data_IF_986254702237
#
_entry.id   IF_986254702237
#
_cell.length_a   1.000
_cell.length_b   1.000
_cell.length_c   1.000
_cell.angle_alpha   90.00
_cell.angle_beta   90.00
_cell.angle_gamma   90.00
#
_symmetry.space_group_name_H-M   'P 1'
#
loop_
_entity.id
_entity.type
_entity.pdbx_description
1 polymer ?
#
# COMPACT_ATOMS: atom_id res chain seq x y z
N UNK A 1 10.91 -14.53 -9.38
CA UNK A 1 11.28 -13.81 -8.61
C UNK A 1 9.81 -13.89 -7.72
N UNK A 2 9.42 -13.97 -6.19
CA UNK A 2 8.49 -14.32 -5.73
C UNK A 2 7.53 -12.75 -5.56
N UNK A 3 6.36 -12.86 -5.71
CA UNK A 3 5.67 -11.94 -5.29
C UNK A 3 5.71 -11.64 -3.61
N UNK A 4 5.53 -10.59 -2.91
CA UNK A 4 5.72 -10.43 -1.21
C UNK A 4 4.37 -9.32 -1.31
N UNK A 5 3.94 -9.40 -0.02
CA UNK A 5 2.58 -8.58 0.48
C UNK A 5 3.45 -7.64 1.36
N UNK A 6 3.37 -6.40 1.40
CA UNK A 6 3.80 -5.03 1.69
C UNK A 6 3.02 -4.50 2.17
N UNK A 7 3.19 -3.69 3.43
CA UNK A 7 2.60 -3.10 4.48
C UNK A 7 3.05 -2.06 4.49
N UNK A 8 2.68 -0.70 4.59
CA UNK A 8 3.74 0.27 4.21
C UNK A 8 3.30 1.56 4.79
N UNK A 9 3.94 1.88 6.27
CA UNK A 9 3.07 2.88 6.56
C UNK A 9 3.74 4.20 7.07
N UNK A 10 3.17 5.44 7.15
CA UNK A 10 4.15 6.79 6.90
C UNK A 10 4.22 7.48 8.42
N UNK A 11 4.76 8.40 8.76
CA UNK A 11 4.87 9.08 9.69
C UNK A 11 4.24 10.52 9.66
N UNK A 12 3.77 10.71 8.35
CA UNK A 12 3.70 12.35 7.93
C UNK A 12 1.83 12.32 8.41
N UNK A 13 1.64 13.17 9.35
CA UNK A 13 0.48 13.42 10.20
C UNK A 13 -0.56 14.00 9.06
N UNK A 14 -0.08 14.69 7.94
CA UNK A 14 -0.74 15.07 6.77
C UNK A 14 -1.37 13.78 5.93
N UNK A 15 -1.28 12.93 6.27
CA UNK A 15 -1.73 11.63 5.32
C UNK A 15 -3.04 10.98 6.53
N UNK A 16 -2.96 11.51 7.81
CA UNK A 16 -4.14 10.66 8.54
C UNK A 16 -5.50 11.54 8.17
N UNK A 17 -5.64 12.55 7.25
CA UNK A 17 -6.78 12.82 7.02
C UNK A 17 -6.80 12.59 5.52
N UNK A 18 -6.26 11.65 5.55
CA UNK A 18 -6.45 11.57 3.79
C UNK A 18 -7.11 9.95 3.52
N UNK A 19 -7.89 9.92 2.43
CA UNK A 19 -8.54 8.65 1.95
C UNK A 19 -8.36 7.37 2.21
N UNK A 20 -7.88 6.66 3.74
CA UNK A 20 -7.06 5.19 3.53
C UNK A 20 -5.72 5.57 3.85
N UNK A 21 -4.96 6.47 3.62
CA UNK A 21 -3.46 6.76 3.69
C UNK A 21 -3.33 6.54 4.93
N UNK A 22 -3.57 6.93 5.69
CA UNK A 22 -3.55 7.18 6.93
C UNK A 22 -3.48 5.86 7.94
N UNK A 23 -3.98 4.68 7.37
CA UNK A 23 -3.43 3.55 7.77
C UNK A 23 -2.17 2.73 7.40
N UNK A 24 -2.23 3.49 6.23
CA UNK A 24 -0.87 3.19 5.32
C UNK A 24 -1.34 2.18 3.93
N UNK A 25 -0.20 1.99 3.24
CA UNK A 25 -0.86 1.12 1.65
C UNK A 25 -0.40 0.17 2.01
N UNK A 26 -1.17 -1.19 1.02
CA UNK A 26 -0.59 -2.12 0.75
C UNK A 26 -0.20 -2.58 -0.63
N UNK A 27 0.73 -3.10 -0.94
CA UNK A 27 1.36 -3.34 -2.06
C UNK A 27 2.07 -4.36 -2.42
N UNK A 28 2.13 -5.35 -3.92
CA UNK A 28 1.90 -6.73 -3.38
C UNK A 28 3.32 -6.50 -4.98
N UNK A 29 4.27 -6.81 -4.86
CA UNK A 29 5.73 -6.44 -5.55
C UNK A 29 6.65 -7.27 -5.34
N UNK A 30 7.70 -7.79 -6.24
CA UNK A 30 8.77 -8.27 -6.27
C UNK A 30 10.07 -8.22 -5.46
N UNK A 31 10.17 -6.88 -4.86
CA UNK A 31 10.79 -6.44 -3.60
C UNK A 31 10.43 -5.04 -2.97
N UNK A 32 10.58 -4.58 -2.05
CA UNK A 32 10.77 -3.19 -1.13
C UNK A 32 10.93 -1.77 -2.30
N UNK A 33 11.79 -2.56 -2.80
CA UNK A 33 12.66 -1.12 -3.82
C UNK A 33 11.35 -1.00 -4.64
N UNK A 34 10.74 -1.95 -5.23
CA UNK A 34 9.63 -2.46 -6.61
C UNK A 34 8.47 -1.82 -5.87
N UNK A 35 8.09 -1.81 -4.67
CA UNK A 35 6.85 -1.63 -3.84
C UNK A 35 7.16 -0.28 -3.98
N UNK A 36 8.11 0.59 -3.35
CA UNK A 36 8.20 1.99 -2.96
C UNK A 36 8.30 2.80 -4.31
N UNK A 37 8.86 2.22 -5.32
CA UNK A 37 8.84 2.47 -6.75
C UNK A 37 7.08 2.76 -7.04
N UNK A 38 6.22 1.78 -6.85
CA UNK A 38 4.88 1.69 -7.10
C UNK A 38 4.20 3.06 -6.39
N UNK A 39 4.65 2.86 -5.00
CA UNK A 39 4.15 4.37 -4.55
C UNK A 39 4.03 5.50 -5.35
N UNK A 40 5.34 5.66 -5.76
CA UNK A 40 5.72 6.76 -6.57
C UNK A 40 4.83 7.22 -7.98
N UNK A 41 4.57 6.25 -8.32
CA UNK A 41 4.08 6.01 -9.73
C UNK A 41 2.41 5.76 -9.45
N UNK A 42 1.91 5.55 -8.62
CA UNK A 42 0.43 5.06 -8.19
C UNK A 42 -0.46 5.77 -7.27
N UNK A 43 0.15 6.22 -6.18
CA UNK A 43 -0.26 6.59 -4.99
C UNK A 43 0.00 8.39 -4.59
N UNK A 44 1.20 8.40 -4.72
CA UNK A 44 1.91 9.93 -4.69
C UNK A 44 2.44 11.01 -6.18
N UNK A 45 1.52 10.62 -6.96
CA UNK A 45 2.28 10.86 -8.81
C UNK A 45 2.88 12.18 -8.69
N UNK A 46 2.12 13.32 -8.08
CA UNK A 46 2.58 14.68 -8.17
C UNK A 46 3.28 15.24 -6.62
N UNK A 47 3.78 14.14 -5.88
CA UNK A 47 4.07 14.61 -4.38
C UNK A 47 5.53 13.54 -4.15
N UNK A 48 6.71 13.62 -3.15
CA UNK A 48 7.60 13.10 -3.19
C UNK A 48 6.51 11.88 -2.11
N UNK A 49 7.48 10.73 -2.29
CA UNK A 49 6.73 9.42 -1.12
C UNK A 49 7.00 10.11 -0.02
N UNK A 50 6.45 10.44 1.07
CA UNK A 50 6.36 10.52 2.34
C UNK A 50 7.32 9.69 3.14
N UNK A 51 7.96 10.09 4.47
CA UNK A 51 8.53 9.06 5.20
C UNK A 51 7.97 7.98 5.50
N UNK A 52 8.80 7.29 4.96
CA UNK A 52 8.42 5.34 5.67
C UNK A 52 8.79 5.34 7.24
N UNK A 53 7.40 4.95 7.73
CA UNK A 53 8.29 4.46 8.95
C UNK A 53 7.97 3.15 9.61
N UNK A 54 7.46 2.76 9.15
CA UNK A 54 7.37 0.70 8.79
C UNK A 54 7.01 0.38 7.83
N UNK A 55 7.30 -0.78 7.82
CA UNK A 55 7.07 -1.79 6.85
C UNK A 55 7.28 -3.01 7.37
N UNK A 56 5.94 -3.69 6.75
CA UNK A 56 5.98 -5.68 6.96
C UNK A 56 6.01 -5.73 5.79
N UNK A 57 7.00 -6.77 5.78
CA UNK A 57 7.02 -7.80 3.86
C UNK A 57 6.02 -8.79 4.91
N UNK A 58 5.58 -9.42 3.63
CA UNK A 58 4.97 -10.84 4.17
C UNK A 58 3.90 -10.47 5.06
N UNK A 59 3.34 -9.61 5.16
CA UNK A 59 2.03 -9.01 6.26
C UNK A 59 0.71 -10.15 5.51
N UNK A 60 0.28 -10.56 6.64
CA UNK A 60 -0.86 -11.45 6.97
C UNK A 60 -2.39 -10.33 6.49
N UNK A 61 -2.68 -10.18 5.75
CA UNK A 61 -3.49 -9.48 6.10
C UNK A 61 -5.07 -9.54 6.58
N UNK A 62 -4.92 -11.10 7.09
CA UNK A 62 -6.11 -10.93 8.21
C UNK A 62 -6.14 -10.02 9.45
N UNK A 63 -4.49 -9.81 9.70
CA UNK A 63 -4.08 -9.04 11.03
C UNK A 63 -4.40 -7.21 10.53
N UNK A 64 -5.12 -7.27 9.72
CA UNK A 64 -5.53 -5.75 9.73
C UNK A 64 -6.49 -5.26 9.52
N UNK A 65 -6.50 -4.09 10.29
CA UNK A 65 -7.61 -2.93 10.55
C UNK A 65 -9.07 -3.63 9.68
N UNK A 66 -10.02 -4.36 10.78
CA UNK A 66 -11.30 -5.01 9.88
C UNK A 66 -12.35 -4.04 9.84
N UNK A 67 -12.65 -3.16 10.07
CA UNK A 67 -13.55 -1.90 9.83
C UNK A 67 -13.45 -0.72 8.78
N UNK A 68 -11.81 -0.81 8.16
CA UNK A 68 -11.46 0.48 7.27
C UNK A 68 -10.16 -0.41 6.83
N UNK A 69 -9.53 -1.26 6.74
CA UNK A 69 -8.49 -1.65 5.56
C UNK A 69 -9.52 -3.00 5.12
N UNK A 70 -9.38 -3.87 5.87
CA UNK A 70 -9.86 -5.44 5.14
C UNK A 70 -11.31 -4.92 4.53
N UNK A 71 -12.23 -3.74 4.57
CA UNK A 71 -13.16 -3.83 3.53
C UNK A 71 -12.61 -3.16 2.23
N UNK A 72 -11.61 -2.57 2.40
CA UNK A 72 -10.89 -1.54 1.31
C UNK A 72 -10.16 -2.32 0.25
N UNK A 73 -10.02 -3.43 0.27
CA UNK A 73 -8.33 -3.81 -0.29
C UNK A 73 -9.16 -4.38 -1.49
N UNK A 74 -8.21 -4.77 -2.35
CA UNK A 74 -8.21 -5.22 -3.68
C UNK A 74 -7.51 -6.45 -3.68
N UNK A 75 -7.95 -7.63 -3.94
CA UNK A 75 -6.77 -8.85 -4.03
C UNK A 75 -5.65 -8.21 -4.08
N UNK A 76 -4.60 -9.01 -3.03
CA UNK A 76 -3.47 -8.76 -2.48
C UNK A 76 -2.49 -9.54 -3.06
N UNK A 77 -3.45 -10.37 -3.46
CA UNK A 77 -2.28 -11.87 -4.88
C UNK A 77 -1.70 -11.48 -6.18
N UNK A 78 -2.32 -9.99 -6.49
CA UNK A 78 -2.02 -9.26 -7.87
C UNK A 78 -0.63 -8.31 -7.55
N UNK A 79 0.03 -8.11 -8.41
CA UNK A 79 1.28 -7.16 -8.73
C UNK A 79 0.60 -5.69 -8.36
N UNK A 80 0.87 -4.79 -7.31
CA UNK A 80 0.37 -3.53 -7.49
C UNK A 80 0.23 -3.39 -6.18
N UNK A 81 -0.47 -2.14 -5.96
CA UNK A 81 -1.19 -1.58 -4.68
C UNK A 81 -2.30 -1.85 -4.58
N UNK A 82 -3.14 -2.93 -3.63
CA UNK A 82 -4.22 -3.35 -3.08
C UNK A 82 -4.88 -2.79 -2.00
N UNK A 83 -4.01 -1.94 -1.09
CA UNK A 83 -4.63 -0.47 -0.54
C UNK A 83 -3.89 0.72 -0.54
N UNK A 84 -5.23 1.80 -0.57
CA UNK A 84 -6.84 1.63 -0.77
C UNK A 84 -7.10 1.19 -2.00
N UNK A 85 -7.88 -0.08 -2.18
CA UNK A 85 -8.39 -0.23 -3.23
C UNK A 85 -8.69 0.25 -4.64
N UNK A 86 -8.82 1.80 -4.00
CA UNK A 86 -9.10 2.77 -5.15
C UNK A 86 -7.95 3.63 -5.98
N UNK A 87 -6.12 2.97 -5.39
CA UNK A 87 -5.10 2.73 -6.39
C UNK A 87 -5.19 1.65 -6.69
N UNK A 88 -6.11 0.68 -7.05
CA UNK A 88 -6.13 -0.62 -8.24
C UNK A 88 -6.28 -0.51 -9.45
N UNK A 89 -5.04 -0.53 -10.51
CA UNK A 89 -5.10 -0.67 -11.96
C UNK A 89 -5.58 -2.12 -12.07
N UNK A 90 -6.64 -2.24 -12.46
CA UNK A 90 -6.88 -3.48 -13.67
C UNK A 90 -5.93 -2.77 -15.02
N UNK A 91 -5.22 -3.86 -15.40
CA UNK A 91 -4.74 -4.13 -16.97
C UNK A 91 -6.33 -5.08 -17.53
N UNK A 92 -6.82 -3.60 -18.49
CA UNK A 92 -7.91 -3.82 -19.46
C UNK A 92 -7.35 -3.97 -20.70
#
# INVERSE_FOLDING_TARGET
MKLHRYWIGFSDRQLAHHEGLGYGVGVTAFSLDDAVRMLGQQVFKESPVPSIERIIEDVDVSSLDPNHVLPNIAPPVFYGVWYPSAFMKWDR
#
